data_IF_242470737955
#
_entry.id   IF_242470737955
#
_cell.length_a   1.000
_cell.length_b   1.000
_cell.length_c   1.000
_cell.angle_alpha   90.00
_cell.angle_beta   90.00
_cell.angle_gamma   90.00
#
_symmetry.space_group_name_H-M   'P 1'
#
loop_
_entity.id
_entity.type
_entity.pdbx_description
1 polymer ?
#
# COMPACT_ATOMS: atom_id res chain seq x y z
N UNK A 1 6.91 -24.34 7.09
CA UNK A 1 6.49 -23.30 7.24
C UNK A 1 6.04 -23.36 8.67
N UNK A 2 5.81 -22.36 9.95
CA UNK A 2 5.68 -23.08 11.28
C UNK A 2 4.11 -22.03 11.35
N UNK A 3 2.93 -23.02 10.77
CA UNK A 3 2.06 -22.17 10.96
C UNK A 3 1.42 -21.85 12.55
N UNK A 4 2.07 -22.92 13.59
CA UNK A 4 1.64 -22.54 14.77
C UNK A 4 2.21 -21.32 15.69
N UNK A 5 3.88 -21.02 14.89
CA UNK A 5 4.54 -19.51 14.80
C UNK A 5 3.76 -18.49 14.13
N UNK A 6 3.16 -18.26 12.88
CA UNK A 6 2.78 -17.68 12.40
C UNK A 6 1.14 -17.13 13.41
N UNK A 7 0.27 -18.29 13.49
CA UNK A 7 -0.98 -18.03 13.95
C UNK A 7 -0.69 -17.42 15.75
N UNK A 8 0.78 -17.37 16.44
CA UNK A 8 0.26 -17.10 17.40
C UNK A 8 1.01 -15.53 17.30
N UNK A 9 1.49 -15.46 16.33
CA UNK A 9 2.03 -13.70 16.29
C UNK A 9 0.71 -12.79 15.71
N UNK A 10 0.02 -13.51 14.68
CA UNK A 10 -1.05 -12.68 14.34
C UNK A 10 -2.16 -12.85 15.56
N UNK A 11 -2.40 -13.94 16.00
CA UNK A 11 -3.54 -13.23 17.19
C UNK A 11 -2.87 -12.55 18.47
N UNK A 12 -1.60 -13.09 18.75
CA UNK A 12 -1.33 -11.84 19.77
C UNK A 12 -1.16 -10.70 19.88
N UNK A 13 -0.74 -10.23 17.80
CA UNK A 13 -1.50 -8.64 17.82
C UNK A 13 -2.74 -8.15 17.36
N UNK A 14 -3.68 -9.30 16.82
CA UNK A 14 -5.02 -9.20 16.94
C UNK A 14 -5.60 -8.67 18.49
N UNK A 15 -5.23 -9.62 19.25
CA UNK A 15 -5.70 -8.96 20.91
C UNK A 15 -5.27 -8.10 21.10
N UNK A 16 -3.90 -7.26 20.89
CA UNK A 16 -3.69 -5.93 21.42
C UNK A 16 -4.58 -5.03 20.74
N UNK A 17 -4.74 -5.37 19.39
CA UNK A 17 -5.61 -4.41 18.50
C UNK A 17 -6.96 -3.84 18.69
N UNK A 18 -7.44 -5.28 19.29
CA UNK A 18 -8.76 -5.64 19.62
C UNK A 18 -9.09 -4.34 20.78
N UNK A 19 -8.48 -4.27 21.65
CA UNK A 19 -7.99 -3.32 22.41
C UNK A 19 -8.74 -1.32 22.78
N UNK A 20 -7.85 -1.59 20.83
CA UNK A 20 -8.91 0.11 20.53
C UNK A 20 -9.72 -0.24 20.03
N UNK A 21 -10.55 -1.52 19.75
CA UNK A 21 -11.75 -1.14 19.08
C UNK A 21 -13.18 -1.48 20.02
N UNK A 22 -14.22 -1.42 19.54
CA UNK A 22 -15.06 -1.24 20.49
C UNK A 22 -15.94 -2.63 20.44
N UNK A 23 -15.86 -3.36 21.37
CA UNK A 23 -16.45 -4.75 21.03
C UNK A 23 -17.29 -5.00 19.91
N UNK A 24 -18.56 -4.60 19.05
CA UNK A 24 -18.99 -4.25 18.15
C UNK A 24 -17.87 -4.40 16.31
N UNK A 25 -16.84 -4.43 16.85
CA UNK A 25 -16.28 -4.14 15.66
C UNK A 25 -14.64 -5.56 16.14
N UNK A 26 -15.28 -6.41 16.93
CA UNK A 26 -13.73 -7.19 17.45
C UNK A 26 -14.24 -8.56 16.16
N UNK A 27 -15.96 -8.55 16.17
CA UNK A 27 -15.85 -9.56 14.85
C UNK A 27 -15.15 -9.41 13.53
N UNK A 28 -14.86 -7.88 13.23
CA UNK A 28 -14.54 -7.57 11.54
C UNK A 28 -12.65 -7.69 11.51
N UNK A 29 -12.10 -7.71 12.57
CA UNK A 29 -10.88 -7.78 12.88
C UNK A 29 -10.47 -8.88 13.17
N UNK A 30 -11.20 -10.25 13.71
CA UNK A 30 -10.67 -11.54 13.89
C UNK A 30 -11.68 -11.91 12.45
N UNK A 31 -12.25 -11.75 11.37
CA UNK A 31 -13.02 -12.00 10.13
C UNK A 31 -11.32 -11.46 8.93
N UNK A 32 -10.60 -10.78 9.30
CA UNK A 32 -9.21 -10.52 8.51
C UNK A 32 -8.22 -11.39 9.31
N UNK A 33 -8.08 -11.66 10.78
CA UNK A 33 -7.43 -12.46 11.19
C UNK A 33 -7.46 -13.53 10.43
N UNK A 34 -8.62 -14.15 10.42
CA UNK A 34 -8.99 -15.74 9.90
C UNK A 34 -8.35 -15.49 8.26
N UNK A 35 -8.86 -14.52 7.50
CA UNK A 35 -8.52 -14.51 6.36
C UNK A 35 -6.58 -14.89 5.81
N UNK A 36 -5.82 -14.11 6.86
CA UNK A 36 -4.74 -14.12 6.92
C UNK A 36 -3.87 -15.85 7.02
N UNK A 37 -4.34 -16.24 8.28
CA UNK A 37 -4.59 -17.75 8.45
C UNK A 37 -4.31 -18.49 7.14
N UNK A 38 -6.35 -18.38 6.57
CA UNK A 38 -6.35 -19.64 5.42
C UNK A 38 -5.02 -18.56 4.29
N UNK A 39 -4.99 -17.71 4.31
CA UNK A 39 -3.98 -17.41 2.87
C UNK A 39 -2.52 -18.16 3.74
N UNK A 40 -2.28 -17.88 4.76
CA UNK A 40 -0.99 -18.56 5.16
C UNK A 40 -0.42 -20.08 5.10
N UNK A 41 -1.59 -20.73 5.14
CA UNK A 41 -1.65 -22.17 4.48
C UNK A 41 -1.92 -22.24 3.18
N UNK A 42 -1.85 -21.51 2.23
CA UNK A 42 -1.63 -21.49 0.72
C UNK A 42 -0.28 -21.21 0.33
N UNK A 43 0.37 -20.78 1.33
CA UNK A 43 1.70 -19.76 1.11
C UNK A 43 1.50 -18.95 0.35
N UNK A 44 0.34 -17.68 0.68
CA UNK A 44 0.28 -16.67 0.02
C UNK A 44 0.86 -15.57 0.55
N UNK A 45 1.17 -15.56 2.18
CA UNK A 45 1.06 -14.54 2.41
C UNK A 45 2.73 -14.73 3.81
N UNK A 46 3.06 -13.79 4.23
CA UNK A 46 4.34 -13.69 5.24
C UNK A 46 4.25 -12.48 5.92
N UNK A 47 4.58 -13.31 7.33
CA UNK A 47 4.22 -12.28 8.46
C UNK A 47 4.66 -11.33 8.76
N UNK A 48 6.02 -10.42 8.22
CA UNK A 48 6.60 -9.12 8.29
C UNK A 48 4.83 -7.95 7.51
N UNK A 49 4.52 -8.82 5.99
CA UNK A 49 3.21 -8.27 5.37
C UNK A 49 2.07 -8.38 6.26
N UNK A 50 1.76 -9.47 7.08
CA UNK A 50 0.45 -9.65 7.22
C UNK A 50 0.56 -8.74 8.63
N UNK A 51 1.21 -8.75 9.61
CA UNK A 51 1.35 -7.50 10.48
C UNK A 51 1.20 -6.13 10.56
N UNK A 52 1.60 -5.23 9.65
CA UNK A 52 1.55 -4.15 8.45
C UNK A 52 0.04 -4.74 7.78
N UNK A 53 -1.04 -5.86 7.53
CA UNK A 53 -2.21 -5.46 7.08
C UNK A 53 -3.35 -5.45 7.77
N UNK A 54 -3.12 -6.56 9.11
CA UNK A 54 -4.07 -6.04 10.45
C UNK A 54 -4.10 -4.83 10.80
N UNK A 55 -2.33 -4.08 11.08
CA UNK A 55 -2.50 -2.84 11.95
C UNK A 55 -3.60 -1.70 10.86
N UNK A 56 -3.20 -2.07 9.32
CA UNK A 56 -4.51 -0.06 8.55
C UNK A 56 -5.52 -1.24 8.94
N UNK A 57 -5.75 -2.97 8.80
CA UNK A 57 -6.98 -3.09 8.90
C UNK A 57 -7.73 -2.59 10.14
N UNK A 58 -7.22 -2.28 11.36
CA UNK A 58 -7.92 -2.44 12.45
C UNK A 58 -8.13 -0.62 12.58
N UNK A 59 -7.28 0.01 12.11
CA UNK A 59 -7.41 1.65 12.29
C UNK A 59 -8.50 1.89 11.12
N UNK A 60 -8.23 0.82 10.17
CA UNK A 60 -10.11 1.57 8.97
C UNK A 60 -11.20 0.56 9.85
N UNK A 61 -11.34 -0.26 10.60
CA UNK A 61 -12.39 -0.67 11.19
C UNK A 61 -12.49 0.27 12.11
N UNK A 62 -11.49 0.99 12.95
CA UNK A 62 -12.53 1.73 13.83
C UNK A 62 -12.75 3.41 13.61
N UNK A 63 -13.10 3.20 12.10
CA UNK A 63 -13.51 4.15 11.31
C UNK A 63 -14.41 3.52 10.98
N UNK A 64 -15.17 2.67 11.13
CA UNK A 64 -16.57 2.00 10.43
C UNK A 64 -16.26 0.79 9.03
N UNK A 65 -15.05 0.71 8.78
CA UNK A 65 -14.71 0.22 7.51
C UNK A 65 -14.82 -1.24 7.74
N UNK A 66 -15.35 -1.80 6.55
CA UNK A 66 -15.43 -3.42 6.54
C UNK A 66 -14.08 -3.62 5.78
N UNK A 67 -13.50 -4.86 6.07
CA UNK A 67 -11.90 -5.00 5.61
C UNK A 67 -11.90 -6.11 4.74
N UNK A 68 -11.36 -6.82 3.70
CA UNK A 68 -10.96 -7.70 3.54
C UNK A 68 -9.21 -7.37 2.74
N UNK A 69 -8.39 -8.40 3.22
CA UNK A 69 -7.21 -8.51 3.06
C UNK A 69 -6.99 -9.52 1.93
N UNK A 70 -5.84 -9.15 0.80
CA UNK A 70 -5.42 -9.80 -0.37
C UNK A 70 -6.13 -10.30 -1.25
N UNK A 71 -7.42 -8.58 -1.41
CA UNK A 71 -8.66 -8.89 -2.49
C UNK A 71 -8.24 -9.00 -3.80
N UNK A 72 -8.70 -10.24 -4.59
CA UNK A 72 -8.73 -9.82 -6.14
C UNK A 72 -9.54 -8.62 -6.66
N UNK A 73 -8.79 -7.99 -7.30
CA UNK A 73 -9.96 -6.55 -7.86
C UNK A 73 -9.83 -6.61 -9.20
N UNK A 74 -9.06 -7.39 -10.06
CA UNK A 74 -9.25 -7.59 -11.56
C UNK A 74 -8.33 -8.91 -11.59
N UNK A 75 -8.43 -9.66 -13.25
CA UNK A 75 -7.99 -10.85 -13.69
C UNK A 75 -6.67 -10.85 -13.33
N UNK A 76 -5.63 -9.94 -13.11
CA UNK A 76 -4.66 -9.89 -12.57
C UNK A 76 -3.65 -9.21 -11.07
N UNK A 77 -4.60 -8.43 -10.38
CA UNK A 77 -4.29 -7.66 -9.64
C UNK A 77 -4.98 -7.98 -8.12
N UNK A 78 -4.35 -8.29 -7.16
CA UNK A 78 -4.67 -8.59 -5.64
C UNK A 78 -4.04 -6.99 -4.80
N UNK A 79 -4.86 -7.11 -4.40
CA UNK A 79 -4.43 -5.89 -3.45
C UNK A 79 -4.05 -5.88 -1.82
N UNK A 80 -3.78 -5.35 -1.12
CA UNK A 80 -3.09 -5.39 -0.21
C UNK A 80 -4.32 -5.61 0.92
N UNK A 81 -4.77 -4.53 1.22
CA UNK A 81 -6.36 -3.85 1.66
C UNK A 81 -7.17 -3.75 0.51
N UNK A 82 -8.36 -4.23 0.95
CA UNK A 82 -9.35 -3.76 0.06
C UNK A 82 -10.59 -3.18 1.61
N UNK A 83 -11.00 -1.83 1.71
CA UNK A 83 -11.87 -1.68 2.79
C UNK A 83 -13.31 -0.59 2.40
N UNK A 84 -14.33 -1.57 2.86
CA UNK A 84 -15.95 -0.82 2.09
C UNK A 84 -16.50 0.37 3.34
N UNK A 85 -17.26 1.68 2.92
CA UNK A 85 -18.17 1.63 3.98
C UNK A 85 -18.98 2.79 3.00
N UNK A 86 -20.35 2.29 3.44
CA UNK A 86 -21.21 2.59 2.70
C UNK A 86 -21.32 2.70 0.83
N UNK A 87 -21.30 3.40 0.28
CA UNK A 87 -21.44 3.15 -1.08
C UNK A 87 -19.71 3.28 -1.64
N UNK A 88 -19.05 3.36 -0.76
CA UNK A 88 -17.37 3.93 -1.34
C UNK A 88 -16.47 2.46 -0.61
N UNK A 89 -15.29 2.76 -1.70
CA UNK A 89 -14.44 1.51 -1.19
C UNK A 89 -12.93 2.48 -1.36
N UNK A 90 -12.30 2.02 -0.75
CA UNK A 90 -10.72 2.38 -0.36
C UNK A 90 -9.66 0.79 -0.87
N UNK A 91 -8.78 0.94 -1.48
CA UNK A 91 -7.82 0.42 -1.55
C UNK A 91 -6.33 0.75 -0.88
N UNK A 92 -5.92 0.22 0.33
CA UNK A 92 -4.51 0.48 0.67
C UNK A 92 -3.37 -0.46 0.14
N UNK A 93 -2.19 0.05 -0.69
CA UNK A 93 -1.22 -0.37 -1.09
C UNK A 93 -0.08 -0.57 -0.01
N UNK A 94 0.48 -1.67 0.56
CA UNK A 94 1.20 -1.88 1.04
C UNK A 94 3.24 -1.83 0.74
N UNK A 95 3.80 -0.69 0.94
CA UNK A 95 5.38 -1.01 0.68
C UNK A 95 6.10 -1.01 1.38
N UNK A 96 7.31 -1.96 1.83
CA UNK A 96 7.99 -2.24 2.71
C UNK A 96 9.58 -2.09 2.32
N UNK A 97 9.28 -1.60 1.29
CA UNK A 97 11.13 -0.97 0.68
C UNK A 97 11.86 -2.25 0.24
N UNK A 98 11.19 -3.48 0.29
CA UNK A 98 11.87 -4.81 -0.23
C UNK A 98 12.70 -4.56 -1.86
N UNK A 99 13.48 -4.59 -2.03
CA UNK A 99 13.85 -4.74 -3.28
C UNK A 99 14.86 -6.15 -3.76
N UNK A 100 14.13 -6.84 -4.73
CA UNK A 100 14.71 -8.08 -5.28
C UNK A 100 15.76 -8.27 -5.67
N UNK A 101 17.05 -9.06 -5.40
CA UNK A 101 18.05 -9.49 -5.98
C UNK A 101 18.71 -8.93 -7.39
N UNK A 102 17.75 -9.26 -8.43
CA UNK A 102 18.16 -8.69 -9.80
C UNK A 102 17.77 -6.89 -9.79
N UNK A 103 17.33 -6.52 -9.12
CA UNK A 103 17.83 -4.92 -8.80
C UNK A 103 18.40 -4.14 -7.78
N UNK A 104 19.17 -5.27 -7.53
CA UNK A 104 20.47 -4.65 -6.30
C UNK A 104 21.38 -3.21 -6.74
N UNK A 105 21.05 -3.84 -7.87
CA UNK A 105 22.09 -2.46 -8.78
C UNK A 105 21.36 -1.03 -9.07
N UNK A 106 20.25 -1.00 -9.17
CA UNK A 106 18.91 0.12 -9.34
C UNK A 106 17.82 0.31 -8.66
N UNK A 107 18.17 0.20 -7.57
CA UNK A 107 17.45 -0.16 -6.51
C UNK A 107 16.21 1.19 -6.59
N UNK A 108 16.57 2.41 -6.63
CA UNK A 108 16.15 3.75 -6.64
C UNK A 108 15.01 3.49 -7.69
N UNK A 109 15.44 3.23 -8.99
CA UNK A 109 14.98 3.17 -10.18
C UNK A 109 13.26 2.43 -9.98
N UNK A 110 14.06 1.22 -9.95
CA UNK A 110 12.79 -0.09 -9.60
C UNK A 110 11.94 -0.05 -8.55
N UNK A 111 12.26 1.07 -7.89
CA UNK A 111 11.42 0.92 -6.28
C UNK A 111 10.84 1.72 -6.82
N UNK A 112 10.88 3.14 -7.19
CA UNK A 112 10.39 4.47 -7.78
C UNK A 112 9.14 4.01 -8.96
N UNK A 113 9.67 2.79 -9.90
CA UNK A 113 8.57 2.32 -11.24
C UNK A 113 7.60 1.64 -10.33
N UNK A 114 8.01 0.91 -9.28
CA UNK A 114 6.97 -0.13 -8.22
C UNK A 114 6.10 1.48 -7.97
N UNK A 115 6.50 2.01 -7.21
CA UNK A 115 5.18 2.85 -6.33
C UNK A 115 4.62 3.27 -7.65
N UNK A 116 5.25 3.62 -8.46
CA UNK A 116 4.21 4.06 -9.89
C UNK A 116 3.22 3.14 -10.41
N UNK A 117 4.28 2.30 -10.29
CA UNK A 117 2.80 0.69 -11.20
C UNK A 117 1.48 0.64 -10.23
N UNK A 118 2.00 0.41 -8.47
CA UNK A 118 1.16 0.89 -7.68
C UNK A 118 0.09 1.62 -7.44
N UNK A 119 0.35 3.10 -7.65
CA UNK A 119 -0.73 3.98 -7.94
C UNK A 119 -1.29 4.18 -9.26
N UNK A 120 -1.04 4.14 -10.29
CA UNK A 120 -1.41 3.90 -11.85
C UNK A 120 -2.42 2.77 -11.63
N UNK A 121 -1.81 1.39 -11.22
CA UNK A 121 -3.02 0.34 -11.72
C UNK A 121 -4.06 0.17 -10.79
N UNK A 122 -3.77 0.22 -9.39
CA UNK A 122 -4.77 0.13 -8.29
C UNK A 122 -5.60 1.22 -7.98
N UNK A 123 -5.42 2.07 -7.96
CA UNK A 123 -6.23 3.51 -8.26
C UNK A 123 -6.79 3.17 -9.57
N UNK A 124 -7.44 2.42 -10.25
CA UNK A 124 -8.68 2.44 -11.42
C UNK A 124 -9.98 1.69 -10.95
N UNK A 125 -9.49 0.70 -9.55
CA UNK A 125 -10.19 0.18 -9.12
C UNK A 125 -11.08 0.58 -7.75
N UNK A 126 -10.75 2.06 -7.40
CA UNK A 126 -11.65 2.32 -5.86
C UNK A 126 -11.37 3.79 -6.39
N UNK A 127 -12.59 4.22 -5.41
CA UNK A 127 -12.92 6.05 -4.96
C UNK A 127 -12.12 6.25 -4.42
N UNK A 128 -11.14 5.90 -3.33
CA UNK A 128 -9.72 6.16 -2.51
C UNK A 128 -8.62 5.23 -2.46
N UNK A 129 -7.71 5.69 -2.97
CA UNK A 129 -6.28 5.05 -3.07
C UNK A 129 -5.27 5.63 -2.18
N UNK A 130 -4.78 4.84 -1.51
CA UNK A 130 -3.19 4.93 -0.81
C UNK A 130 -2.42 4.05 -1.00
N UNK A 131 -1.23 4.75 -0.40
CA UNK A 131 -0.09 3.55 -0.29
C UNK A 131 0.14 3.96 1.38
N UNK A 132 0.76 2.49 2.09
CA UNK A 132 0.87 2.25 2.95
C UNK A 132 2.78 2.24 3.27
N UNK A 133 3.38 2.65 4.16
CA UNK A 133 4.68 2.22 4.56
C UNK A 133 4.93 1.87 6.19
N UNK A 134 6.19 1.02 6.59
CA UNK A 134 6.72 1.21 7.87
C UNK A 134 7.22 2.79 8.08
N UNK A 135 7.04 3.59 9.24
CA UNK A 135 7.28 4.74 10.04
C UNK A 135 8.51 4.90 9.48
N UNK A 136 9.56 3.90 8.80
CA UNK A 136 11.46 4.38 9.20
C UNK A 136 11.67 4.13 7.45
N UNK A 137 10.42 3.84 6.46
CA UNK A 137 10.60 3.84 5.26
C UNK A 137 10.35 5.42 4.55
N UNK A 138 11.32 5.49 4.01
CA UNK A 138 11.04 6.63 2.84
C UNK A 138 10.30 6.09 1.55
N UNK A 139 9.38 6.55 0.80
CA UNK A 139 8.98 6.50 -0.18
C UNK A 139 9.31 7.69 -1.43
N UNK A 140 9.88 7.27 -2.57
CA UNK A 140 9.75 8.65 -4.09
C UNK A 140 8.61 8.38 -4.02
N UNK A 141 7.51 9.72 -4.04
CA UNK A 141 6.50 9.71 -4.19
C UNK A 141 6.80 10.50 -5.84
N UNK A 142 5.93 10.41 -6.80
CA UNK A 142 6.53 11.19 -7.83
C UNK A 142 5.30 11.86 -7.90
N UNK A 143 6.25 13.39 -8.06
CA UNK A 143 5.34 14.71 -7.79
C UNK A 143 4.09 15.06 -9.26
N UNK A 144 4.43 14.18 -10.03
CA UNK A 144 3.12 13.99 -11.19
C UNK A 144 1.66 13.82 -10.53
N UNK A 145 1.90 12.46 -9.33
CA UNK A 145 0.81 12.49 -8.71
C UNK A 145 0.05 13.58 -8.22
N UNK A 146 0.98 14.14 -7.26
CA UNK A 146 0.42 15.71 -6.84
C UNK A 146 -0.44 16.40 -7.35
N UNK A 147 -0.51 16.21 -8.68
CA UNK A 147 -1.23 17.11 -10.04
C UNK A 147 -2.62 15.96 -10.53
N UNK A 148 -3.52 16.96 -10.12
CA UNK A 148 -4.54 16.58 -10.71
C UNK A 148 -4.93 15.85 -12.55
N UNK A 149 -5.34 14.66 -12.29
CA UNK A 149 -4.87 14.09 -14.03
C UNK A 149 -5.61 15.33 -15.43
N UNK A 150 -5.86 16.39 -14.88
CA UNK A 150 -6.43 17.09 -16.36
C UNK A 150 -5.62 18.38 -16.52
N UNK A 151 -4.67 18.29 -15.09
CA UNK A 151 -3.87 19.32 -14.76
C UNK A 151 -1.87 18.77 -15.18
N UNK A 152 -2.24 17.47 -15.65
CA UNK A 152 -1.30 16.76 -15.60
C UNK A 152 -0.20 17.00 -16.92
N UNK A 153 1.28 17.00 -17.41
CA UNK A 153 1.70 17.39 -18.74
C UNK A 153 2.14 16.10 -19.29
N UNK A 154 1.96 15.86 -20.52
CA UNK A 154 1.90 14.69 -21.15
C UNK A 154 3.70 14.76 -21.55
N UNK A 155 4.06 15.28 -21.21
CA UNK A 155 5.69 14.87 -21.30
C UNK A 155 6.32 14.33 -20.30
N UNK A 156 5.67 14.39 -19.00
CA UNK A 156 5.87 14.11 -17.82
C UNK A 156 5.56 13.07 -17.55
N UNK A 157 3.97 12.77 -18.01
CA UNK A 157 3.21 11.38 -17.82
C UNK A 157 4.44 10.35 -18.97
N UNK A 158 4.85 11.09 -19.99
CA UNK A 158 5.86 9.90 -20.88
C UNK A 158 6.88 9.55 -20.48
N UNK A 159 8.06 10.79 -19.57
CA UNK A 159 8.89 10.60 -18.90
C UNK A 159 9.01 9.29 -17.27
N UNK A 160 7.62 9.23 -17.21
CA UNK A 160 7.23 8.27 -16.16
C UNK A 160 6.72 6.62 -16.86
N UNK A 161 6.69 6.69 -17.70
CA UNK A 161 6.12 6.05 -18.77
C UNK A 161 7.14 5.07 -19.15
N UNK A 162 8.31 5.79 -19.52
CA UNK A 162 9.56 5.37 -19.95
C UNK A 162 10.33 4.63 -18.68
N UNK A 163 10.20 5.37 -17.87
CA UNK A 163 10.73 4.41 -16.05
C UNK A 163 10.02 3.37 -16.02
N UNK A 164 8.51 2.99 -16.14
CA UNK A 164 8.08 1.81 -15.47
C UNK A 164 7.70 0.64 -17.09
N UNK A 165 8.33 0.96 -18.16
CA UNK A 165 8.39 0.08 -19.01
C UNK A 165 9.60 -0.62 -18.97
N UNK A 166 10.72 -0.23 -18.58
CA UNK A 166 12.03 -0.51 -18.12
C UNK A 166 11.63 -2.13 -17.34
N UNK A 167 10.93 -1.76 -16.14
CA UNK A 167 10.62 -2.71 -15.25
C UNK A 167 9.12 -3.55 -15.20
N UNK A 168 8.15 -2.98 -15.65
CA UNK A 168 7.02 -3.79 -15.92
C UNK A 168 6.40 -3.68 -17.58
N UNK A 169 6.54 -5.27 -17.99
CA UNK A 169 6.00 -5.64 -19.23
C UNK A 169 5.17 -6.73 -19.34
N UNK A 170 4.73 -7.26 -18.51
CA UNK A 170 3.78 -8.16 -18.71
C UNK A 170 3.01 -8.22 -17.64
N UNK A 171 1.68 -7.77 -17.93
CA UNK A 171 1.33 -6.48 -18.61
C UNK A 171 2.50 -5.13 -18.42
N UNK A 172 2.20 -4.36 -19.79
CA UNK A 172 3.01 -3.18 -19.36
C UNK A 172 1.81 -2.32 -18.56
N UNK A 173 2.18 -1.12 -18.46
CA UNK A 173 1.47 -0.11 -17.80
C UNK A 173 0.51 0.71 -18.88
N UNK A 174 -0.32 1.13 -18.72
CA UNK A 174 -1.08 2.23 -20.34
C UNK A 174 -0.43 3.43 -19.74
N UNK A 175 -0.40 4.34 -21.05
CA UNK A 175 -0.65 5.91 -20.92
C UNK A 175 -1.69 6.37 -19.30
N UNK A 176 -3.01 5.77 -19.89
CA UNK A 176 -3.93 6.33 -19.51
C UNK A 176 -3.84 6.08 -18.41
N UNK A 177 -3.71 4.54 -17.40
CA UNK A 177 -3.52 4.37 -16.20
C UNK A 177 -3.07 5.20 -15.23
N UNK A 178 -1.06 5.75 -16.10
CA UNK A 178 -0.62 6.82 -15.36
C UNK A 178 -1.55 8.08 -15.55
N UNK A 179 -1.83 8.77 -16.63
CA UNK A 179 -2.52 10.04 -16.67
C UNK A 179 -3.79 10.14 -15.94
N UNK A 180 -4.28 8.62 -15.63
CA UNK A 180 -5.66 8.91 -14.74
C UNK A 180 -5.42 8.65 -13.00
N UNK A 181 -4.37 8.22 -12.84
CA UNK A 181 -3.95 8.04 -11.33
C UNK A 181 -4.60 8.80 -10.44
N UNK A 182 -4.63 8.32 -9.48
CA UNK A 182 -4.87 8.96 -8.10
C UNK A 182 -3.96 8.67 -6.56
N UNK A 183 -3.53 9.61 -5.92
CA UNK A 183 -3.18 9.41 -4.76
C UNK A 183 -3.88 9.92 -3.53
N UNK A 184 -4.85 9.27 -2.67
CA UNK A 184 -5.06 10.29 -1.86
C UNK A 184 -4.25 10.43 -0.61
N UNK A 185 -3.85 9.42 0.04
CA UNK A 185 -3.31 9.36 1.14
C UNK A 185 -2.10 8.44 1.35
N UNK A 186 -1.32 8.37 2.55
CA UNK A 186 0.00 7.99 2.69
C UNK A 186 -0.23 7.83 3.98
N UNK A 187 -0.09 6.72 4.42
CA UNK A 187 -0.24 5.73 5.55
C UNK A 187 1.14 5.12 6.15
N UNK A 188 1.21 6.16 7.47
CA UNK A 188 2.71 5.47 8.18
C UNK A 188 2.13 4.16 9.75
N UNK A 189 3.15 3.31 8.90
CA UNK A 189 2.77 2.63 10.13
C UNK A 189 3.75 2.05 11.30
N UNK A 190 3.40 2.52 12.20
CA UNK A 190 4.53 2.18 14.17
C UNK A 190 3.41 0.88 14.28
N UNK A 191 4.50 -0.39 13.78
CA UNK A 191 4.23 -1.54 14.29
C UNK A 191 4.11 -2.03 15.67
N UNK A 192 5.00 -1.15 16.30
CA UNK A 192 5.58 -1.56 17.78
C UNK A 192 4.26 -1.06 18.77
N UNK A 193 3.56 0.09 17.93
CA UNK A 193 2.47 0.62 18.66
C UNK A 193 1.27 0.11 17.94
N UNK A 194 1.20 -0.47 17.26
CA UNK A 194 -0.19 -0.92 16.22
C UNK A 194 -0.56 -0.41 15.92
N UNK A 195 -0.31 1.37 15.37
CA UNK A 195 -1.02 2.38 14.92
C UNK A 195 -0.34 2.70 13.41
N UNK A 196 -1.65 3.61 12.57
CA UNK A 196 -1.30 4.44 11.10
C UNK A 196 -1.82 5.52 11.49
N UNK A 197 -0.88 6.40 10.95
CA UNK A 197 -1.42 7.47 10.53
C UNK A 197 -1.41 8.08 9.06
N UNK A 198 -2.11 8.84 8.99
CA UNK A 198 -2.83 9.19 7.81
C UNK A 198 -2.03 10.67 7.40
N UNK A 199 -1.42 10.75 6.32
CA UNK A 199 -0.89 11.73 5.70
C UNK A 199 -1.22 12.25 4.12
N UNK A 200 -1.51 13.82 4.03
CA UNK A 200 -2.31 14.05 2.08
C UNK A 200 -0.66 13.49 2.11
N UNK A 201 -0.83 13.79 0.64
CA UNK A 201 0.30 13.17 -0.48
C UNK A 201 1.62 14.86 -0.39
N UNK A 202 1.00 15.53 -0.30
CA UNK A 202 1.61 16.60 -0.45
C UNK A 202 2.32 17.06 0.94
N UNK A 203 1.83 16.90 1.93
CA UNK A 203 2.75 17.15 2.99
C UNK A 203 3.56 15.97 3.35
N UNK A 204 3.51 14.64 2.92
CA UNK A 204 4.25 13.50 3.13
C UNK A 204 5.65 14.06 1.68
N UNK A 205 5.42 14.57 0.94
CA UNK A 205 6.63 15.28 0.17
C UNK A 205 7.07 16.41 0.39
N UNK A 206 6.50 17.30 1.15
CA UNK A 206 7.04 18.23 1.72
C UNK A 206 8.21 17.85 2.87
N UNK A 207 7.63 16.97 3.59
CA UNK A 207 8.20 16.35 4.73
C UNK A 207 9.74 15.55 4.56
N UNK A 208 9.69 14.84 3.83
CA UNK A 208 10.74 14.01 3.02
C UNK A 208 11.46 15.01 1.84
N UNK A 209 10.93 15.63 1.34
CA UNK A 209 11.86 15.98 -0.41
C UNK A 209 13.54 16.71 -0.05
N UNK A 210 13.97 17.03 1.06
CA UNK A 210 15.36 17.26 1.13
C UNK A 210 16.16 16.32 1.42
N UNK A 211 15.26 15.49 1.95
CA UNK A 211 16.05 14.12 2.07
C UNK A 211 16.56 13.49 0.96
N UNK A 212 15.15 13.20 -0.09
CA UNK A 212 15.38 12.41 -1.16
C UNK A 212 15.82 13.27 -1.57
N UNK A 213 15.94 14.68 -2.13
CA UNK A 213 16.97 15.58 -3.06
C UNK A 213 18.51 15.49 -2.55
N UNK A 214 19.27 14.96 -1.05
CA UNK A 214 20.05 14.86 -0.15
C UNK A 214 20.72 13.62 -1.24
N UNK A 215 19.92 12.65 -1.32
CA UNK A 215 20.49 11.27 -1.65
C UNK A 215 20.41 11.47 -3.46
N UNK A 216 19.95 12.54 -3.86
CA UNK A 216 20.13 12.69 -5.60
C UNK A 216 19.14 11.45 -6.29
N UNK A 217 17.63 11.42 -5.48
CA UNK A 217 16.31 11.04 -5.35
C UNK A 217 15.45 12.16 -6.04
N UNK A 218 14.92 12.43 -7.42
CA UNK A 218 14.32 13.30 -7.73
C UNK A 218 13.38 12.45 -8.86
N UNK A 219 11.82 12.70 -8.29
CA UNK A 219 10.67 12.01 -9.80
C UNK A 219 9.36 12.52 -9.68
#
# INVERSE_FOLDING_TARGET
MDLEMFRNDVCTLTDKLILNLKESDFQKLDHVREQLLELYKKNLVKINHSVLELICASNLITRGYTVDVEKQISDILVCDIFAAKGDGNTIIEIETGFTPPDHAMDTIDYFTARIISKIARYSQYCSKFSLATPAIGLMPIPKIFLIPPHARNESDVKKIKVLCDRYYKNPEISYFDILNAHLHSIYLINIDKGITRELDPQGYVDLTIDLLQRSDVDY
#
